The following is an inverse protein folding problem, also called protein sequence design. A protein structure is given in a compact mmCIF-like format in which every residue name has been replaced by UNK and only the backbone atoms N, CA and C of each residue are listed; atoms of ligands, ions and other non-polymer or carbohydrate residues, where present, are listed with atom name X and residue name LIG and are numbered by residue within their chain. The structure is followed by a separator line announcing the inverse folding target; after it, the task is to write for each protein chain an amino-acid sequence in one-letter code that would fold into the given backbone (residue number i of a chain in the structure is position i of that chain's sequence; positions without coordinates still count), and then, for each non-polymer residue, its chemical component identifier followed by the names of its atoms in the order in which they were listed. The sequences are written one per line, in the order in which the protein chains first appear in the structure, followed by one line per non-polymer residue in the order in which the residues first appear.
data_IF_974892523251
#
_entry.id   IF_974892523251
#
_cell.length_a   1.000
_cell.length_b   1.000
_cell.length_c   1.000
_cell.angle_alpha   90.00
_cell.angle_beta   90.00
_cell.angle_gamma   90.00
#
_symmetry.space_group_name_H-M   'P 1'
#
loop_
_entity.id
_entity.type
_entity.pdbx_description
1 polymer ?
#
# COMPACT_ATOMS: atom_id res chain seq x y z
N UNK A 1 -20.95 -46.21 43.86
CA UNK A 1 -20.72 -44.91 44.78
C UNK A 1 -19.41 -43.82 44.19
N UNK A 2 -19.60 -43.01 43.47
CA UNK A 2 -19.09 -41.80 43.31
C UNK A 2 -17.15 -41.60 43.31
N UNK A 3 -16.54 -41.33 42.31
CA UNK A 3 -16.20 -40.39 41.38
C UNK A 3 -16.46 -39.27 42.25
N UNK A 4 -14.45 -39.02 42.05
CA UNK A 4 -14.26 -37.66 41.60
C UNK A 4 -14.23 -36.16 42.11
N UNK A 5 -13.27 -35.48 42.28
CA UNK A 5 -13.19 -34.28 41.97
C UNK A 5 -13.23 -33.25 43.91
N UNK A 6 -12.60 -32.29 43.85
CA UNK A 6 -11.78 -30.94 43.14
C UNK A 6 -10.31 -30.44 44.05
N UNK A 7 -9.13 -30.46 43.08
CA UNK A 7 -8.14 -29.79 43.06
C UNK A 7 -8.18 -28.07 43.42
N UNK A 8 -8.02 -27.47 44.23
CA UNK A 8 -7.56 -26.20 44.26
C UNK A 8 -6.55 -26.05 45.65
N UNK A 9 -5.19 -25.40 45.34
CA UNK A 9 -4.94 -23.83 44.70
C UNK A 9 -3.56 -23.53 44.19
N UNK A 10 -3.36 -22.98 43.65
CA UNK A 10 -2.35 -21.88 43.04
C UNK A 10 -0.66 -22.38 43.11
N UNK A 11 -0.14 -22.12 42.32
CA UNK A 11 1.39 -22.46 41.88
C UNK A 11 1.56 -20.91 41.34
N UNK A 12 3.06 -20.34 42.25
CA UNK A 12 3.25 -19.58 42.04
C UNK A 12 4.98 -19.82 41.83
N UNK A 13 5.49 -19.03 40.77
CA UNK A 13 6.57 -19.40 40.31
C UNK A 13 8.06 -19.87 40.91
N UNK A 14 8.66 -20.35 39.84
CA UNK A 14 9.91 -21.02 39.94
C UNK A 14 10.78 -20.33 38.31
N UNK A 15 11.85 -20.04 38.58
CA UNK A 15 12.78 -19.45 38.28
C UNK A 15 13.90 -20.42 36.69
N UNK A 16 14.07 -19.58 36.01
CA UNK A 16 15.64 -19.87 35.57
C UNK A 16 15.55 -20.07 33.73
N UNK A 17 16.45 -18.50 33.33
CA UNK A 17 17.89 -18.45 33.35
C UNK A 17 18.44 -18.91 31.65
N UNK A 18 18.34 -18.26 30.64
CA UNK A 18 19.69 -18.40 29.35
C UNK A 18 19.71 -18.20 28.38
N UNK A 19 20.43 -17.88 27.49
CA UNK A 19 20.96 -16.64 26.95
C UNK A 19 20.89 -16.27 25.12
N UNK A 20 21.11 -15.30 25.01
CA UNK A 20 22.10 -15.01 23.67
C UNK A 20 21.52 -14.99 22.41
N UNK A 21 21.61 -13.82 21.95
CA UNK A 21 21.86 -13.16 20.55
C UNK A 21 20.60 -13.38 19.75
N UNK A 22 20.61 -12.02 18.83
CA UNK A 22 20.16 -11.29 17.35
C UNK A 22 19.43 -10.93 16.73
N UNK A 23 19.10 -9.62 17.90
CA UNK A 23 17.64 -8.89 17.69
C UNK A 23 18.18 -7.27 17.59
N UNK A 24 19.45 -7.24 18.33
CA UNK A 24 19.44 -5.75 17.98
C UNK A 24 20.51 -5.29 16.66
N UNK A 25 19.84 -4.97 15.49
CA UNK A 25 20.24 -4.25 14.93
C UNK A 25 19.01 -3.83 13.60
N UNK A 26 17.97 -3.73 14.17
CA UNK A 26 17.31 -2.73 13.23
C UNK A 26 17.07 -1.57 14.46
N UNK A 27 17.29 -1.39 15.50
CA UNK A 27 17.51 0.15 16.77
C UNK A 27 18.06 1.29 16.32
N UNK A 28 19.60 0.87 15.33
CA UNK A 28 20.04 2.10 15.48
C UNK A 28 20.34 2.73 14.14
N UNK A 29 19.38 3.34 13.77
CA UNK A 29 18.99 4.28 13.14
C UNK A 29 17.47 4.94 12.39
N UNK A 30 16.64 5.90 13.64
CA UNK A 30 15.65 6.45 13.21
C UNK A 30 15.91 7.18 11.75
N UNK A 31 15.82 6.58 10.71
CA UNK A 31 15.86 7.00 9.60
C UNK A 31 14.01 7.56 9.66
N UNK A 32 13.74 9.02 9.66
CA UNK A 32 12.74 9.18 9.23
C UNK A 32 12.83 8.67 8.00
N UNK A 33 11.39 7.63 7.58
CA UNK A 33 10.91 7.03 6.29
C UNK A 33 9.67 7.75 6.13
N UNK A 34 9.81 8.10 4.51
CA UNK A 34 8.47 8.80 4.08
C UNK A 34 7.77 7.16 2.82
N UNK A 35 6.66 7.52 3.09
CA UNK A 35 6.02 5.91 1.99
C UNK A 35 5.75 7.08 0.58
N UNK A 36 6.77 6.32 -0.44
CA UNK A 36 7.32 6.98 -1.54
C UNK A 36 6.29 5.90 -2.70
N UNK A 37 5.27 6.47 -3.32
CA UNK A 37 5.11 5.53 -4.79
C UNK A 37 6.09 5.20 -5.29
N UNK A 38 6.32 3.76 -5.69
CA UNK A 38 7.81 2.90 -6.29
C UNK A 38 7.12 2.48 -7.82
N UNK A 39 5.37 2.59 -7.80
CA UNK A 39 4.89 1.66 -8.89
C UNK A 39 3.72 3.22 -9.63
N UNK A 40 4.14 4.25 -10.23
CA UNK A 40 3.33 5.40 -10.73
C UNK A 40 2.04 4.75 -11.86
N UNK A 41 2.93 4.48 -13.20
CA UNK A 41 2.22 3.42 -13.76
C UNK A 41 1.00 2.87 -13.62
N UNK A 42 1.33 1.88 -12.12
CA UNK A 42 0.35 0.87 -11.61
C UNK A 42 -0.58 1.30 -10.72
N UNK A 43 -0.25 3.22 -10.36
CA UNK A 43 -1.05 3.89 -8.82
C UNK A 43 -1.66 4.71 -10.25
N UNK A 44 -1.46 5.11 -11.23
CA UNK A 44 -2.33 5.45 -12.33
C UNK A 44 -3.56 4.58 -12.83
N UNK A 45 -3.14 3.26 -13.08
CA UNK A 45 -4.21 2.85 -13.17
C UNK A 45 -5.28 2.38 -12.34
N UNK A 46 -5.23 1.82 -10.68
CA UNK A 46 -6.26 2.23 -9.68
C UNK A 46 -6.28 3.13 -9.68
N UNK A 47 -5.87 4.10 -10.11
CA UNK A 47 -6.88 5.71 -9.60
C UNK A 47 -7.67 6.26 -10.98
N UNK A 48 -7.25 5.47 -12.01
CA UNK A 48 -8.21 5.66 -12.98
C UNK A 48 -9.56 4.88 -12.96
N UNK A 49 -9.61 3.74 -12.19
CA UNK A 49 -10.77 2.84 -11.65
C UNK A 49 -11.17 3.30 -10.29
N UNK A 50 -10.68 4.36 -10.08
CA UNK A 50 -11.14 4.53 -8.40
C UNK A 50 -11.94 6.01 -8.32
N UNK A 51 -13.40 5.73 -8.82
CA UNK A 51 -13.86 7.41 -9.29
C UNK A 51 -14.47 8.21 -8.47
N UNK A 52 -14.31 7.91 -6.86
CA UNK A 52 -14.65 8.07 -6.13
C UNK A 52 -13.56 8.55 -5.34
N UNK A 53 -12.39 8.36 -5.45
CA UNK A 53 -11.17 8.88 -4.73
C UNK A 53 -11.11 7.96 -3.67
N UNK A 54 -11.37 6.63 -3.52
CA UNK A 54 -11.28 6.64 -1.58
C UNK A 54 -10.09 5.46 -1.61
N UNK A 55 -9.24 5.69 -2.46
CA UNK A 55 -7.98 4.60 -1.97
C UNK A 55 -8.05 3.27 -2.09
N UNK A 56 -9.13 2.83 -2.70
CA UNK A 56 -9.33 1.66 -2.40
C UNK A 56 -9.92 1.21 -4.08
N UNK A 57 -9.79 -0.01 -4.32
CA UNK A 57 -10.90 -0.54 -5.56
C UNK A 57 -11.53 -1.84 -4.57
N UNK A 58 -12.59 -2.17 -5.31
CA UNK A 58 -13.84 -3.45 -5.08
C UNK A 58 -13.52 -4.47 -5.98
N UNK A 59 -13.59 -5.39 -5.24
CA UNK A 59 -13.78 -6.77 -6.55
C UNK A 59 -13.95 -6.38 -7.73
N UNK A 60 -14.98 -5.96 -8.06
CA UNK A 60 -15.43 -5.81 -9.32
C UNK A 60 -14.30 -4.64 -9.94
N UNK A 61 -14.52 -3.80 -9.59
CA UNK A 61 -14.09 -2.61 -10.15
C UNK A 61 -12.23 -3.26 -10.80
N UNK A 62 -11.61 -4.08 -9.60
CA UNK A 62 -10.51 -4.60 -9.60
C UNK A 62 -10.56 -5.59 -10.89
N UNK A 63 -11.67 -6.20 -11.18
CA UNK A 63 -11.66 -7.37 -12.25
C UNK A 63 -11.55 -6.63 -13.47
N UNK A 64 -12.89 -5.32 -13.65
CA UNK A 64 -12.72 -4.33 -14.58
C UNK A 64 -11.42 -3.91 -14.85
N UNK A 65 -10.29 -3.40 -14.41
CA UNK A 65 -9.41 -3.13 -14.63
C UNK A 65 -8.11 -4.22 -14.85
N UNK A 66 -8.16 -5.65 -14.36
CA UNK A 66 -7.40 -6.88 -14.79
C UNK A 66 -7.65 -6.91 -16.31
N UNK A 67 -9.19 -6.93 -16.57
CA UNK A 67 -9.77 -7.36 -17.85
C UNK A 67 -9.19 -6.50 -18.95
N UNK A 68 -8.87 -4.84 -18.70
CA UNK A 68 -8.88 -3.77 -19.50
C UNK A 68 -7.53 -3.70 -19.75
N UNK A 69 -6.85 -4.32 -18.80
CA UNK A 69 -5.23 -3.99 -18.67
C UNK A 69 -4.56 -4.53 -20.10
N UNK A 70 -5.05 -5.60 -20.68
CA UNK A 70 -4.57 -6.13 -22.11
C UNK A 70 -4.07 -8.02 -21.63
N UNK A 71 -4.04 -7.62 -20.08
CA UNK A 71 -3.67 -9.22 -20.05
C UNK A 71 -4.55 -10.72 -20.53
N UNK A 72 -3.82 -11.71 -20.99
CA UNK A 72 -5.00 -12.89 -22.01
C UNK A 72 -4.86 -13.55 -20.79
N UNK A 73 -6.25 -12.72 -19.90
CA UNK A 73 -6.36 -13.83 -18.53
C UNK A 73 -8.45 -13.96 -18.84
N UNK A 74 -8.68 -15.09 -18.59
CA UNK A 74 -10.01 -15.59 -18.94
C UNK A 74 -10.41 -14.49 -17.39
N UNK A 75 -12.16 -14.81 -17.95
CA UNK A 75 -12.83 -14.31 -16.40
C UNK A 75 -12.63 -15.06 -15.47
N UNK A 76 -12.49 -16.32 -15.42
CA UNK A 76 -12.14 -17.10 -14.28
C UNK A 76 -10.79 -17.06 -13.83
N UNK A 77 -10.09 -17.08 -14.21
CA UNK A 77 -8.64 -16.56 -13.66
C UNK A 77 -8.71 -15.17 -13.06
N UNK A 78 -9.22 -14.24 -13.78
CA UNK A 78 -8.86 -12.95 -13.12
C UNK A 78 -10.07 -12.74 -11.59
N UNK A 79 -11.29 -14.01 -11.89
CA UNK A 79 -11.92 -14.15 -10.10
C UNK A 79 -10.73 -14.48 -9.61
N UNK A 80 -10.09 -15.73 -9.75
CA UNK A 80 -9.26 -16.16 -8.61
C UNK A 80 -8.03 -15.14 -8.18
N UNK A 81 -7.63 -14.58 -9.43
CA UNK A 81 -6.78 -13.54 -8.68
C UNK A 81 -6.68 -12.53 -8.08
N UNK A 82 -8.52 -11.89 -7.94
CA UNK A 82 -8.71 -10.80 -7.02
C UNK A 82 -9.52 -11.46 -5.80
N UNK A 83 -9.69 -12.42 -6.17
CA UNK A 83 -10.13 -13.01 -4.95
C UNK A 83 -8.96 -14.08 -3.86
N UNK A 84 -7.30 -13.58 -4.25
CA UNK A 84 -6.56 -13.82 -3.53
C UNK A 84 -5.88 -11.99 -2.95
N UNK A 85 -6.09 -11.59 -3.36
CA UNK A 85 -5.42 -9.80 -3.28
C UNK A 85 -6.39 -9.07 -2.71
N UNK A 86 -7.85 -9.57 -2.73
CA UNK A 86 -8.62 -8.36 -2.09
C UNK A 86 -9.10 -8.80 -0.53
N UNK A 87 -9.24 -8.01 0.27
CA UNK A 87 -9.70 -8.24 1.98
C UNK A 87 -10.72 -7.38 1.96
N UNK A 88 -12.00 -8.25 2.54
CA UNK A 88 -13.04 -7.82 3.10
C UNK A 88 -13.43 -7.06 1.83
N UNK A 89 -13.46 -7.49 0.29
CA UNK A 89 -14.34 -7.22 -0.92
C UNK A 89 -13.85 -5.58 -1.76
N UNK A 90 -12.23 -5.58 -0.78
CA UNK A 90 -11.76 -4.33 -1.39
C UNK A 90 -9.99 -4.16 -1.51
N UNK A 91 -9.56 -3.69 -2.35
CA UNK A 91 -7.78 -4.15 -2.16
C UNK A 91 -7.35 -2.18 -1.96
N UNK A 92 -6.74 -2.19 -1.09
CA UNK A 92 -6.04 -0.96 -0.84
C UNK A 92 -4.70 -0.76 -1.53
N UNK A 93 -4.56 0.15 -2.31
CA UNK A 93 -3.84 0.23 -3.69
C UNK A 93 -3.02 0.69 -3.24
N UNK A 94 -2.48 1.74 -2.73
CA UNK A 94 -1.37 2.38 -1.83
C UNK A 94 -0.20 1.11 -1.43
N UNK A 95 -1.28 -0.01 -0.95
CA UNK A 95 -0.14 -0.67 0.38
C UNK A 95 0.50 -1.94 -0.99
N UNK A 96 -0.09 -1.26 -2.57
CA UNK A 96 0.58 -2.07 -3.24
C UNK A 96 1.72 -1.70 -4.57
N UNK A 97 1.10 -0.26 -4.21
CA UNK A 97 2.48 0.62 -4.99
C UNK A 97 3.36 1.64 -4.48
N UNK A 98 3.32 1.66 -2.95
CA UNK A 98 4.10 2.35 -2.07
C UNK A 98 4.84 1.54 -1.46
N UNK A 99 6.66 2.04 -0.97
CA UNK A 99 7.16 1.87 -0.13
C UNK A 99 7.79 3.09 0.69
N UNK A 100 8.07 2.51 2.13
CA UNK A 100 8.74 3.12 3.49
C UNK A 100 10.28 3.55 2.48
N UNK A 101 10.70 4.87 1.94
CA UNK A 101 11.64 5.11 2.24
C UNK A 101 12.54 6.02 2.63
N UNK A 102 13.87 5.82 3.45
CA UNK A 102 14.59 6.64 4.10
C UNK A 102 14.63 8.00 3.30
N UNK A 103 14.25 9.09 4.45
CA UNK A 103 14.09 10.13 3.96
C UNK A 103 15.62 10.83 3.71
N UNK A 104 16.16 10.78 2.14
CA UNK A 104 17.10 11.53 2.44
C UNK A 104 17.17 13.65 2.56
N UNK A 105 17.59 14.03 3.47
CA UNK A 105 18.00 15.03 3.25
C UNK A 105 18.24 16.51 2.28
N UNK A 106 18.29 15.23 0.84
CA UNK A 106 18.89 16.10 -0.25
C UNK A 106 17.95 16.23 -1.41
N UNK A 107 16.64 15.60 -1.53
CA UNK A 107 15.87 15.58 -2.32
C UNK A 107 14.76 16.61 -2.04
N UNK A 108 16.05 18.04 -2.57
CA UNK A 108 15.15 19.53 -3.23
C UNK A 108 14.31 18.53 -4.61
N UNK A 109 12.84 19.18 -4.49
CA UNK A 109 11.31 18.71 -5.16
C UNK A 109 12.15 19.08 -6.41
N UNK A 110 12.10 17.58 -7.84
CA UNK A 110 11.58 18.35 -8.90
C UNK A 110 10.51 18.53 -8.87
N UNK A 111 10.72 19.75 -9.04
CA UNK A 111 9.19 20.61 -9.22
C UNK A 111 10.04 20.52 -10.60
N UNK A 112 8.96 20.53 -11.97
CA UNK A 112 9.68 21.19 -13.15
C UNK A 112 8.59 22.00 -13.26
N UNK A 113 9.42 23.69 -13.02
CA UNK A 113 9.13 24.44 -13.25
C UNK A 113 8.75 24.94 -14.53
N UNK A 114 7.44 24.74 -15.06
CA UNK A 114 7.09 25.14 -16.59
C UNK A 114 7.07 26.73 -16.29
N UNK A 115 8.46 26.69 -16.87
CA UNK A 115 8.71 28.28 -16.89
C UNK A 115 7.87 28.61 -18.41
N UNK A 116 7.23 29.83 -17.92
CA UNK A 116 5.79 30.66 -18.79
C UNK A 116 6.32 30.73 -20.17
N UNK A 117 7.33 30.54 -20.55
CA UNK A 117 8.27 30.56 -21.78
C UNK A 117 8.08 29.76 -22.85
N UNK A 118 7.13 28.60 -22.35
CA UNK A 118 6.65 27.75 -23.70
C UNK A 118 5.34 27.70 -23.91
N UNK A 119 4.80 28.98 -23.15
CA UNK A 119 3.49 29.26 -23.85
C UNK A 119 3.84 30.39 -25.96
N UNK A 120 3.37 29.20 -26.73
CA UNK A 120 3.41 29.44 -27.85
C UNK A 120 2.72 31.20 -28.32
N UNK A 121 3.10 31.98 -28.59
CA UNK A 121 3.01 33.17 -28.30
C UNK A 121 1.59 33.35 -29.57
N UNK A 122 1.61 32.61 -30.61
CA UNK A 122 0.26 32.31 -31.06
C UNK A 122 -1.06 32.33 -30.58
N UNK A 123 -1.50 31.61 -29.15
CA UNK A 123 -2.61 31.63 -29.08
C UNK A 123 -3.60 32.48 -28.30
N UNK A 124 -4.76 33.01 -29.26
CA UNK A 124 -5.13 34.00 -28.67
C UNK A 124 -6.19 34.59 -27.57
N UNK A 125 -5.47 35.23 -27.00
CA UNK A 125 -6.27 35.40 -25.63
C UNK A 125 -7.46 36.03 -25.15
N UNK A 126 -8.42 35.63 -24.68
CA UNK A 126 -9.89 35.14 -24.90
C UNK A 126 -9.82 36.31 -23.85
N UNK A 127 -10.70 37.53 -24.23
CA UNK A 127 -11.35 38.61 -23.66
C UNK A 127 -12.12 37.97 -22.49
N UNK A 128 -11.75 38.44 -21.21
CA UNK A 128 -13.05 37.74 -20.21
C UNK A 128 -13.60 39.54 -19.87
N UNK A 129 -15.16 39.53 -20.45
CA UNK A 129 -15.84 40.54 -19.81
C UNK A 129 -16.00 40.35 -18.80
#
# INVERSE_FOLDING_TARGET
EDLLQRKKSTQEESSEKSPADDDQKSALTIAHTRQRTIQPELLLAFTFFDRNRCGYLTEKDLEELLLSSGLSLTKNETKILVSRIAHNEKVQYHQLTDKALPIDDHENGNFIETNETDIDPLAPKGKRS
#
